data_IF_260640824069
#
_entry.id   IF_260640824069
#
_cell.length_a   1.000
_cell.length_b   1.000
_cell.length_c   1.000
_cell.angle_alpha   90.00
_cell.angle_beta   90.00
_cell.angle_gamma   90.00
#
_symmetry.space_group_name_H-M   'P 1'
#
loop_
_entity.id
_entity.type
_entity.pdbx_description
1 polymer ?
#
# COMPACT_ATOMS: atom_id res chain seq x y z
N UNK A 1 -5.60 -16.94 7.87
CA UNK A 1 -5.74 -17.99 8.44
C UNK A 1 -5.31 -19.38 8.94
N UNK A 2 -3.85 -18.30 9.81
CA UNK A 2 -3.01 -19.49 9.94
C UNK A 2 -3.26 -19.07 11.75
N UNK A 3 -3.93 -18.38 12.14
CA UNK A 3 -3.98 -17.79 13.47
C UNK A 3 -5.36 -18.04 14.42
N UNK A 4 -6.69 -18.71 12.92
CA UNK A 4 -7.87 -19.02 13.84
C UNK A 4 -8.20 -17.54 14.51
N UNK A 5 -8.15 -16.62 13.97
CA UNK A 5 -8.61 -15.40 14.89
C UNK A 5 -10.23 -15.03 14.37
N UNK A 6 -11.11 -14.56 15.35
CA UNK A 6 -12.43 -14.56 15.15
C UNK A 6 -12.76 -13.04 14.77
N UNK A 7 -11.96 -12.23 14.91
CA UNK A 7 -11.52 -10.71 14.13
C UNK A 7 -10.26 -10.06 14.18
N UNK A 8 -10.04 -9.21 13.02
CA UNK A 8 -8.93 -8.45 12.56
C UNK A 8 -9.20 -6.99 13.21
N UNK A 9 -8.15 -6.74 14.23
CA UNK A 9 -8.04 -4.97 14.37
C UNK A 9 -6.76 -4.58 13.80
N UNK A 10 -6.76 -3.54 13.32
CA UNK A 10 -5.62 -2.63 12.85
C UNK A 10 -5.61 -1.79 13.14
N UNK A 11 -3.72 -1.62 13.71
CA UNK A 11 -3.54 -0.80 14.67
C UNK A 11 -3.19 -0.02 13.08
N UNK A 12 -3.80 1.32 13.17
CA UNK A 12 -3.04 2.51 12.11
C UNK A 12 -2.98 4.03 12.45
N UNK A 13 -1.35 3.65 12.06
CA UNK A 13 -0.86 4.97 12.31
C UNK A 13 0.30 5.29 10.86
N UNK A 14 -0.36 6.04 9.72
CA UNK A 14 0.36 6.31 9.00
C UNK A 14 -0.46 7.38 7.85
N UNK A 15 0.56 7.53 6.73
CA UNK A 15 0.68 9.01 5.95
C UNK A 15 0.52 8.63 4.38
N UNK A 16 0.62 6.91 4.45
CA UNK A 16 0.29 6.74 3.22
C UNK A 16 1.22 5.47 2.58
N UNK A 17 0.64 5.11 1.35
CA UNK A 17 1.48 4.18 0.78
C UNK A 17 1.34 4.32 -0.81
N UNK A 18 1.75 2.86 -1.12
CA UNK A 18 1.52 2.66 -2.82
C UNK A 18 0.16 2.24 -2.91
N UNK A 19 -0.48 2.49 -3.93
CA UNK A 19 -1.19 2.74 -4.42
C UNK A 19 -2.25 1.24 -4.60
N UNK A 20 -1.03 0.45 -5.41
CA UNK A 20 -1.51 -1.06 -5.83
C UNK A 20 -1.01 -1.85 -4.27
N UNK A 21 -0.23 -1.60 -3.24
CA UNK A 21 -0.19 -2.30 -2.16
C UNK A 21 -2.06 -1.80 -1.23
N UNK A 22 -2.20 -0.60 -1.38
CA UNK A 22 -3.61 -0.02 -0.79
C UNK A 22 -4.46 -0.91 -0.91
N UNK A 23 -4.81 -0.97 -2.62
CA UNK A 23 -5.69 -2.40 -3.36
C UNK A 23 -6.05 -3.46 -2.92
N UNK A 24 -5.10 -3.95 -2.93
CA UNK A 24 -4.67 -5.49 -2.23
C UNK A 24 -5.21 -5.34 -1.34
N UNK A 25 -4.87 -4.49 -0.04
CA UNK A 25 -5.28 -4.58 1.35
C UNK A 25 -7.10 -4.08 1.69
N UNK A 26 -6.80 -3.27 0.90
CA UNK A 26 -8.55 -3.07 0.76
C UNK A 26 -9.62 -4.42 0.06
N UNK A 27 -9.35 -4.84 -0.78
CA UNK A 27 -9.63 -6.01 -1.72
C UNK A 27 -9.63 -7.29 -0.75
N UNK A 28 -8.87 -7.54 0.22
CA UNK A 28 -8.86 -8.29 1.43
C UNK A 28 -9.42 -8.33 2.23
N UNK A 29 -9.46 -6.98 2.29
CA UNK A 29 -10.37 -6.66 3.78
C UNK A 29 -11.89 -7.10 3.30
N UNK A 30 -12.20 -6.09 1.90
CA UNK A 30 -13.83 -6.63 1.61
C UNK A 30 -14.40 -7.78 1.63
N UNK A 31 -13.60 -9.02 1.22
CA UNK A 31 -13.51 -10.11 0.75
C UNK A 31 -13.05 -10.85 2.22
N UNK A 32 -12.44 -10.48 3.63
CA UNK A 32 -12.64 -11.01 4.38
C UNK A 32 -13.47 -11.79 5.14
N UNK A 33 -13.47 -13.15 5.61
CA UNK A 33 -14.44 -14.11 5.87
C UNK A 33 -14.76 -13.82 7.69
N UNK A 34 -13.63 -13.49 7.95
CA UNK A 34 -14.00 -12.34 9.45
C UNK A 34 -13.94 -11.30 9.56
N UNK A 35 -14.35 -10.24 10.29
CA UNK A 35 -14.48 -8.92 10.89
C UNK A 35 -13.55 -8.47 10.72
N UNK A 36 -13.22 -7.38 9.87
CA UNK A 36 -11.63 -6.80 10.26
C UNK A 36 -12.74 -5.03 10.72
N UNK A 37 -11.80 -4.61 11.41
CA UNK A 37 -11.92 -3.41 12.27
C UNK A 37 -10.54 -2.63 12.36
N UNK A 38 -10.62 -1.45 12.19
CA UNK A 38 -9.51 -0.33 12.59
C UNK A 38 -9.62 0.76 13.45
N UNK A 39 -8.47 0.78 14.18
CA UNK A 39 -8.16 1.51 15.19
C UNK A 39 -7.29 2.48 14.74
N UNK A 40 -7.58 4.14 14.47
CA UNK A 40 -6.90 4.87 13.65
C UNK A 40 -6.14 5.58 15.40
N UNK A 41 -4.57 5.30 15.61
CA UNK A 41 -4.29 5.76 16.60
C UNK A 41 -3.59 7.39 16.69
N UNK A 42 -3.37 7.95 15.32
CA UNK A 42 -3.37 9.20 14.96
C UNK A 42 -3.69 9.46 13.77
N UNK A 43 -2.83 9.17 12.41
CA UNK A 43 -2.96 9.19 11.48
C UNK A 43 -3.64 8.14 10.16
N UNK A 44 -5.04 8.35 9.63
CA UNK A 44 -5.36 7.34 8.62
C UNK A 44 -5.23 7.71 7.33
N UNK A 45 -4.03 8.93 6.59
CA UNK A 45 -3.71 9.32 5.68
C UNK A 45 -3.94 8.49 3.91
N UNK A 46 -4.40 9.08 3.29
CA UNK A 46 -4.01 8.25 1.55
C UNK A 46 -4.74 7.06 1.68
N UNK A 47 -3.49 6.32 1.65
CA UNK A 47 -3.93 4.53 1.40
C UNK A 47 -4.82 4.50 2.64
N UNK A 48 -4.16 5.07 3.64
CA UNK A 48 -4.38 4.64 4.84
C UNK A 48 -6.00 4.81 5.68
N UNK A 49 -6.78 5.72 4.50
CA UNK A 49 -7.99 6.07 4.59
C UNK A 49 -8.88 5.18 3.65
N UNK A 50 -8.12 4.74 2.73
CA UNK A 50 -9.18 4.06 1.74
C UNK A 50 -9.12 2.26 2.10
N UNK A 51 -7.61 2.30 2.83
CA UNK A 51 -7.48 0.99 3.55
C UNK A 51 -8.94 0.83 4.91
N UNK A 52 -9.11 2.01 5.69
CA UNK A 52 -9.77 2.13 6.81
C UNK A 52 -11.53 1.85 6.12
N UNK A 53 -11.86 2.82 5.28
CA UNK A 53 -13.09 2.76 4.50
C UNK A 53 -13.42 1.38 4.18
N UNK A 54 -12.67 0.64 4.09
CA UNK A 54 -12.82 -1.27 3.80
C UNK A 54 -13.23 -1.81 4.84
N UNK A 55 -12.57 -1.31 6.06
CA UNK A 55 -13.07 -1.66 7.46
C UNK A 55 -14.44 -2.01 7.89
N UNK A 56 -15.56 -3.25 8.15
CA UNK A 56 -16.15 -3.06 8.63
C UNK A 56 -16.74 -2.02 9.73
N UNK A 57 -16.28 -1.37 10.94
CA UNK A 57 -15.90 -0.53 11.80
C UNK A 57 -14.84 0.43 11.66
N UNK A 58 -14.60 1.62 11.96
CA UNK A 58 -13.64 2.44 11.81
C UNK A 58 -13.88 3.47 13.45
N UNK A 59 -12.44 3.14 14.07
CA UNK A 59 -12.44 4.03 15.82
C UNK A 59 -11.17 4.85 15.70
N UNK A 60 -11.71 5.67 16.41
CA UNK A 60 -10.34 6.47 16.24
C UNK A 60 -9.94 7.31 17.48
N UNK A 61 -8.64 7.29 18.25
CA UNK A 61 -8.55 7.99 18.97
C UNK A 61 -8.69 9.87 18.90
N UNK A 62 -8.88 10.17 20.52
CA UNK A 62 -9.29 11.64 20.23
C UNK A 62 -7.60 12.24 19.68
N UNK A 63 -7.96 13.76 18.46
CA UNK A 63 -6.44 14.06 17.89
C UNK A 63 -6.38 13.40 16.44
N UNK A 64 -7.05 12.09 16.57
CA UNK A 64 -7.11 11.36 15.15
C UNK A 64 -7.52 11.75 13.68
N UNK A 65 -6.90 11.96 12.73
CA UNK A 65 -7.88 12.45 11.18
C UNK A 65 -7.18 11.03 10.45
N UNK A 66 -8.74 11.50 9.35
CA UNK A 66 -8.46 10.54 8.52
C UNK A 66 -9.31 11.04 6.91
N UNK A 67 -8.25 10.87 6.03
CA UNK A 67 -8.55 11.46 4.47
C UNK A 67 -7.38 11.69 3.61
N UNK A 68 -7.01 12.83 3.14
CA UNK A 68 -6.44 13.69 2.22
C UNK A 68 -5.57 11.79 1.42
N UNK A 69 -6.63 11.89 0.42
CA UNK A 69 -6.03 10.91 -0.59
C UNK A 69 -5.77 10.74 -1.64
N UNK A 70 -5.26 12.30 -2.32
CA UNK A 70 -4.91 12.49 -3.22
C UNK A 70 -3.35 11.63 -3.93
N UNK A 71 -3.96 11.21 -4.87
CA UNK A 71 -2.42 9.89 -5.32
C UNK A 71 -1.72 11.18 -5.93
N UNK A 72 -0.33 11.41 -5.35
CA UNK A 72 1.11 12.06 -5.84
C UNK A 72 2.20 11.05 -6.33
N UNK A 73 3.20 11.35 -6.54
CA UNK A 73 4.47 11.10 -7.06
C UNK A 73 5.08 11.42 -5.87
N UNK A 74 6.78 10.56 -5.55
CA UNK A 74 7.67 10.73 -4.96
C UNK A 74 8.12 12.29 -4.24
N UNK A 75 7.84 13.43 -4.89
CA UNK A 75 7.98 14.61 -4.78
C UNK A 75 6.71 15.50 -3.81
N UNK A 76 5.78 14.58 -3.79
CA UNK A 76 4.44 14.83 -3.35
C UNK A 76 3.60 15.98 -4.22
N UNK A 77 3.61 15.93 -5.29
CA UNK A 77 2.97 17.03 -6.50
C UNK A 77 2.05 15.39 -6.93
N UNK A 78 0.64 16.41 -7.18
CA UNK A 78 -0.64 15.63 -7.79
C UNK A 78 0.03 14.67 -9.30
N UNK A 79 -0.42 13.89 -9.09
CA UNK A 79 -0.53 12.63 -10.31
C UNK A 79 -1.70 13.31 -11.67
N UNK A 80 -1.27 12.58 -12.87
CA UNK A 80 -2.92 13.11 -13.96
C UNK A 80 -3.62 12.73 -13.56
N UNK A 81 -4.68 13.23 -13.87
CA UNK A 81 -6.28 13.06 -13.46
C UNK A 81 -6.73 11.95 -13.93
N UNK A 82 -6.05 11.14 -14.77
CA UNK A 82 -6.17 9.55 -14.70
C UNK A 82 -5.77 8.74 -13.49
N UNK A 83 -4.47 9.01 -13.01
CA UNK A 83 -4.57 8.33 -11.49
C UNK A 83 -5.29 8.93 -10.75
N UNK A 84 -5.81 10.19 -10.81
CA UNK A 84 -6.84 10.85 -9.54
C UNK A 84 -8.68 10.12 -9.77
N UNK A 85 -8.77 9.97 -11.28
CA UNK A 85 -9.84 9.41 -11.50
C UNK A 85 -10.34 7.92 -11.24
N UNK A 86 -8.87 6.81 -11.06
CA UNK A 86 -9.21 5.46 -10.46
C UNK A 86 -9.09 5.58 -9.31
N UNK A 87 -8.51 6.67 -8.86
CA UNK A 87 -8.80 6.35 -6.88
C UNK A 87 -9.89 6.96 -6.53
N UNK A 88 -10.52 8.35 -7.23
CA UNK A 88 -11.81 8.59 -6.74
C UNK A 88 -12.97 7.15 -6.82
N UNK A 89 -12.26 6.58 -8.07
CA UNK A 89 -13.52 5.46 -8.17
C UNK A 89 -13.53 4.14 -7.38
N UNK A 90 -11.97 4.42 -6.91
CA UNK A 90 -12.08 3.17 -5.86
C UNK A 90 -12.26 3.65 -4.54
N UNK A 91 -12.08 4.38 -4.18
CA UNK A 91 -12.54 5.29 -2.83
C UNK A 91 -13.77 5.19 -2.85
N UNK A 92 -14.78 5.80 -3.47
CA UNK A 92 -16.15 5.69 -3.64
C UNK A 92 -16.65 4.38 -3.74
N UNK A 93 -16.48 3.40 -4.36
CA UNK A 93 -16.96 2.11 -4.53
C UNK A 93 -16.60 1.00 -3.19
N UNK A 94 -15.51 1.54 -2.45
CA UNK A 94 -15.16 0.80 -1.24
C UNK A 94 -16.20 1.57 -0.27
N UNK A 95 -16.95 2.90 -0.12
CA UNK A 95 -17.63 3.60 0.73
C UNK A 95 -19.02 2.59 0.26
N UNK A 96 -19.48 2.41 -1.11
CA UNK A 96 -20.66 1.96 -1.38
C UNK A 96 -20.44 0.31 -1.14
N UNK A 97 -19.54 0.08 -0.95
CA UNK A 97 -19.50 -1.40 -0.35
C UNK A 97 -19.83 -1.57 0.88
N UNK A 98 -19.74 -0.82 2.12
CA UNK A 98 -19.97 -0.90 3.14
C UNK A 98 -21.72 -0.85 3.52
N UNK A 99 -22.38 -0.52 2.28
CA UNK A 99 -24.09 -0.88 2.24
C UNK A 99 -24.66 0.97 2.87
N UNK A 100 -25.82 0.34 3.28
CA UNK A 100 -27.23 1.44 3.61
C UNK A 100 -27.41 0.64 4.98
N UNK A 101 -27.78 1.81 5.65
CA UNK A 101 -28.68 1.92 7.05
C UNK A 101 -30.25 2.14 6.42
N UNK A 102 -30.89 1.15 7.18
CA UNK A 102 -32.22 1.45 7.21
C UNK A 102 -33.10 2.11 8.31
N UNK A 103 -32.84 3.44 8.21
CA UNK A 103 -33.57 4.45 9.12
C UNK A 103 -35.21 4.66 9.02
N UNK A 104 -36.09 4.33 10.07
CA UNK A 104 -37.68 4.89 9.88
C UNK A 104 -37.77 6.35 10.63
N UNK A 105 -38.53 7.19 9.49
CA UNK A 105 -38.50 8.32 10.32
C UNK A 105 -40.18 9.02 9.75
N UNK A 106 -41.20 9.71 10.55
CA UNK A 106 -42.37 9.82 10.62
C UNK A 106 -42.95 8.59 9.83
N UNK A 107 -43.00 7.08 10.02
CA UNK A 107 -43.56 6.20 9.42
C UNK A 107 -43.10 6.21 7.68
N UNK A 108 -41.80 6.86 6.83
CA UNK A 108 -41.06 6.23 5.96
C UNK A 108 -40.04 5.88 5.84
N UNK A 109 -39.83 5.01 5.31
CA UNK A 109 -37.90 4.09 5.19
C UNK A 109 -37.17 4.90 4.81
N UNK A 110 -35.84 5.31 5.13
CA UNK A 110 -35.00 6.19 4.72
C UNK A 110 -34.11 5.48 4.55
N UNK A 111 -33.05 5.26 3.33
CA UNK A 111 -31.68 4.53 2.85
C UNK A 111 -31.21 5.35 3.26
N UNK A 112 -30.08 5.53 4.42
CA UNK A 112 -28.83 6.26 4.54
C UNK A 112 -27.37 5.20 4.55
N UNK A 113 -26.32 6.10 3.35
CA UNK A 113 -25.10 5.21 3.37
C UNK A 113 -24.24 5.32 4.89
N UNK A 114 -24.37 4.13 5.22
CA UNK A 114 -22.90 3.95 6.26
C UNK A 114 -22.11 4.88 5.94
N UNK A 115 -21.25 4.78 4.59
CA UNK A 115 -20.32 6.06 4.24
C UNK A 115 -20.65 6.87 3.29
N UNK A 116 -20.53 8.04 3.27
CA UNK A 116 -21.40 8.29 2.23
C UNK A 116 -20.21 8.59 1.14
N UNK A 117 -20.30 8.01 -0.32
CA UNK A 117 -19.24 7.96 -1.09
C UNK A 117 -19.27 9.48 -1.54
N UNK A 118 -19.80 10.68 -1.41
CA UNK A 118 -19.43 11.90 -1.84
C UNK A 118 -18.30 11.94 -0.98
N UNK A 119 -18.23 11.95 0.00
CA UNK A 119 -17.33 12.29 0.91
C UNK A 119 -16.01 11.32 1.02
N UNK A 120 -16.05 10.12 0.79
CA UNK A 120 -15.18 9.28 0.09
C UNK A 120 -14.37 9.38 -0.80
N UNK A 121 -15.01 10.51 -1.98
CA UNK A 121 -14.55 11.30 -3.24
C UNK A 121 -13.90 12.13 -2.78
N UNK A 122 -14.24 13.41 -1.89
CA UNK A 122 -13.78 14.39 -1.46
C UNK A 122 -12.42 14.35 -0.63
N UNK A 123 -12.04 13.39 -0.41
CA UNK A 123 -10.83 12.89 0.29
C UNK A 123 -9.75 13.17 -1.27
N UNK A 124 -10.17 12.47 -2.26
CA UNK A 124 -9.24 12.50 -3.62
C UNK A 124 -9.10 13.71 -3.98
N UNK A 125 -10.47 14.24 -4.27
CA UNK A 125 -10.48 15.41 -5.55
C UNK A 125 -11.01 16.41 -5.00
N UNK A 126 -10.20 17.70 -4.86
CA UNK A 126 -10.65 18.90 -4.45
C UNK A 126 -11.36 19.78 -5.18
N UNK A 127 -12.26 19.08 -6.38
CA UNK A 127 -13.53 19.99 -7.02
C UNK A 127 -14.52 19.15 -6.44
N UNK A 128 -14.49 18.40 -5.36
CA UNK A 128 -15.59 17.49 -4.71
C UNK A 128 -16.19 18.90 -3.69
N UNK A 129 -17.43 19.40 -3.68
CA UNK A 129 -18.25 20.02 -2.54
C UNK A 129 -19.25 19.20 -2.19
N UNK A 130 -18.95 19.15 -0.72
CA UNK A 130 -19.84 18.53 0.46
C UNK A 130 -20.63 19.94 1.08
N UNK A 131 -21.50 19.66 0.77
CA UNK A 131 -22.22 20.86 2.08
C UNK A 131 -22.48 20.97 3.75
N UNK A 132 -21.88 22.12 4.09
CA UNK A 132 -21.75 21.85 5.28
C UNK A 132 -20.21 21.37 5.91
N UNK A 133 -19.41 20.11 4.90
CA UNK A 133 -18.44 19.90 5.44
C UNK A 133 -16.84 20.45 4.65
N UNK A 134 -17.37 21.03 3.20
CA UNK A 134 -16.00 21.20 2.62
C UNK A 134 -16.20 21.90 0.84
N UNK A 135 -16.10 23.03 0.92
CA UNK A 135 -15.73 23.54 -0.99
C UNK A 135 -14.75 23.12 -1.35
N UNK A 136 -15.08 23.34 -2.94
CA UNK A 136 -14.22 23.61 -3.91
C UNK A 136 -12.83 23.99 -3.63
N UNK A 137 -11.75 23.38 -4.41
CA UNK A 137 -10.27 23.94 -3.70
C UNK A 137 -9.51 23.05 -2.52
N UNK A 138 -10.00 22.81 -2.23
CA UNK A 138 -10.09 21.96 -0.92
C UNK A 138 -9.81 20.08 -1.11
N UNK A 139 -8.67 19.46 -0.11
CA UNK A 139 -9.10 18.28 0.00
C UNK A 139 -9.57 17.93 1.21
N UNK A 140 -10.06 17.13 1.28
CA UNK A 140 -10.68 16.94 2.34
C UNK A 140 -9.91 15.96 3.54
N UNK A 141 -9.94 16.35 4.82
CA UNK A 141 -9.07 15.26 5.81
C UNK A 141 -10.26 15.97 6.86
N UNK A 142 -10.90 14.63 7.74
CA UNK A 142 -11.94 14.55 8.72
C UNK A 142 -11.17 14.57 9.97
N UNK A 143 -11.42 15.31 11.17
CA UNK A 143 -10.87 15.40 12.51
C UNK A 143 -11.82 14.14 12.92
N UNK A 144 -11.96 13.26 13.92
CA UNK A 144 -12.19 12.17 14.78
C UNK A 144 -13.55 12.90 14.97
N UNK A 145 -13.78 14.23 15.25
CA UNK A 145 -15.23 14.65 15.73
C UNK A 145 -16.00 14.92 14.25
N UNK A 146 -15.23 15.16 13.03
CA UNK A 146 -16.41 15.01 11.85
C UNK A 146 -16.38 13.72 11.28
N UNK A 147 -15.33 12.82 11.13
CA UNK A 147 -15.33 11.80 11.15
C UNK A 147 -16.81 10.71 11.83
N UNK A 148 -16.97 11.14 12.99
CA UNK A 148 -17.69 10.87 13.64
C UNK A 148 -18.94 11.52 13.32
N UNK A 149 -19.29 12.23 13.18
CA UNK A 149 -20.54 13.39 13.05
C UNK A 149 -20.87 12.85 12.01
N UNK A 150 -19.94 12.43 10.75
CA UNK A 150 -19.97 12.04 8.93
C UNK A 150 -19.94 10.89 8.81
N UNK A 151 -20.38 9.62 10.03
CA UNK A 151 -20.31 8.55 9.72
C UNK A 151 -18.94 7.57 9.43
N UNK A 152 -18.09 8.36 9.28
CA UNK A 152 -16.47 7.88 8.90
C UNK A 152 -15.68 7.47 10.22
N UNK A 153 -16.17 7.21 11.55
CA UNK A 153 -15.74 7.05 12.98
C UNK A 153 -17.46 5.96 13.83
N UNK A 154 -17.13 4.89 13.76
CA UNK A 154 -18.31 4.21 14.46
C UNK A 154 -18.06 4.35 16.41
N UNK A 155 -16.87 5.26 16.82
CA UNK A 155 -16.58 4.93 18.02
C UNK A 155 -15.42 5.53 18.14
N UNK A 156 -14.94 6.09 18.93
CA UNK A 156 -13.93 6.99 20.10
C UNK A 156 -12.94 6.41 20.97
N UNK A 157 -11.97 5.96 21.25
CA UNK A 157 -11.18 4.59 22.11
C UNK A 157 -10.03 5.38 22.29
N UNK A 158 -9.34 5.37 23.46
CA UNK A 158 -7.74 5.44 23.66
C UNK A 158 -6.98 4.73 23.66
N UNK A 159 -7.58 3.22 23.23
CA UNK A 159 -6.53 1.83 23.29
C UNK A 159 -7.02 1.20 21.98
N UNK A 160 -6.52 -0.02 21.61
CA UNK A 160 -6.98 -1.09 21.02
C UNK A 160 -8.04 -1.90 22.01
N UNK A 161 -7.31 -1.81 23.02
CA UNK A 161 -8.18 -2.56 24.15
C UNK A 161 -9.16 -2.24 24.74
N UNK A 162 -9.59 -0.90 24.73
CA UNK A 162 -10.88 -0.27 24.87
C UNK A 162 -11.81 -0.71 23.78
N UNK A 163 -11.46 -0.75 22.39
CA UNK A 163 -12.27 -1.44 21.33
C UNK A 163 -12.55 -2.50 21.37
N UNK A 164 -11.76 -3.61 21.52
CA UNK A 164 -12.05 -4.93 21.88
C UNK A 164 -13.26 -4.98 22.77
N UNK A 165 -12.73 -4.26 24.64
CA UNK A 165 -13.76 -4.75 25.25
C UNK A 165 -15.19 -3.94 24.99
N UNK A 166 -15.10 -2.33 24.60
CA UNK A 166 -16.47 -1.60 24.63
C UNK A 166 -17.20 -2.07 23.48
N UNK A 167 -16.45 -2.04 22.40
CA UNK A 167 -17.78 -1.80 21.02
C UNK A 167 -17.23 -3.40 20.49
N UNK A 168 -16.32 -3.86 20.73
CA UNK A 168 -16.86 -5.31 20.53
C UNK A 168 -17.53 -6.07 21.29
N UNK A 169 -17.46 -6.23 22.55
CA UNK A 169 -17.99 -6.57 23.31
C UNK A 169 -17.37 -8.34 24.26
N UNK A 170 -15.68 -8.04 23.54
CA UNK A 170 -15.03 -9.16 24.12
C UNK A 170 -14.48 -8.96 25.30
N UNK A 171 -14.92 -9.75 26.41
CA UNK A 171 -14.07 -9.69 27.73
C UNK A 171 -13.31 -10.67 28.43
N UNK A 172 -12.85 -11.54 27.80
CA UNK A 172 -11.96 -13.28 27.38
C UNK A 172 -11.50 -13.20 26.19
N UNK A 173 -10.20 -12.81 26.02
CA UNK A 173 -9.83 -12.49 23.96
C UNK A 173 -8.03 -12.75 24.66
N UNK A 174 -7.52 -13.44 23.64
CA UNK A 174 -5.88 -13.22 23.35
C UNK A 174 -5.56 -12.43 22.10
N UNK A 175 -4.88 -11.60 22.24
CA UNK A 175 -4.40 -10.84 21.00
C UNK A 175 -3.07 -12.16 20.95
N UNK A 176 -3.41 -12.27 19.29
CA UNK A 176 -2.32 -12.58 17.99
C UNK A 176 -1.61 -11.28 17.43
N UNK A 177 -0.71 -10.88 17.98
CA UNK A 177 -0.11 -10.02 17.19
C UNK A 177 1.01 -10.46 16.10
N UNK A 178 0.71 -10.27 14.63
CA UNK A 178 1.31 -10.66 13.95
C UNK A 178 2.58 -9.41 13.75
N UNK A 179 3.37 -10.19 13.92
CA UNK A 179 5.08 -9.98 13.49
C UNK A 179 5.44 -9.92 12.30
N UNK A 180 6.17 -9.24 11.49
CA UNK A 180 7.12 -10.07 10.44
C UNK A 180 8.46 -11.05 10.71
N UNK A 181 8.63 -12.21 10.36
CA UNK A 181 9.44 -12.56 10.46
C UNK A 181 11.10 -11.92 10.06
N UNK A 182 11.73 -12.32 10.96
CA UNK A 182 13.36 -12.16 10.73
C UNK A 182 13.65 -12.54 9.29
N UNK A 183 12.92 -13.24 8.61
CA UNK A 183 13.42 -13.56 6.82
C UNK A 183 12.19 -12.79 6.23
N UNK A 184 11.13 -11.86 6.69
CA UNK A 184 9.99 -10.69 6.46
C UNK A 184 11.18 -9.82 6.46
N UNK A 185 11.49 -9.59 7.71
CA UNK A 185 12.54 -8.10 7.77
C UNK A 185 13.58 -7.87 6.86
N UNK A 186 14.47 -9.23 6.49
CA UNK A 186 15.61 -9.36 5.69
C UNK A 186 15.15 -9.07 4.16
N UNK A 187 13.82 -9.66 4.30
CA UNK A 187 13.39 -9.08 2.33
C UNK A 187 13.15 -7.86 2.45
N UNK A 188 12.50 -7.15 3.50
CA UNK A 188 12.27 -6.02 3.22
C UNK A 188 13.21 -4.66 2.95
N UNK A 189 14.49 -5.26 3.58
CA UNK A 189 15.18 -4.64 3.84
C UNK A 189 16.42 -4.82 2.07
N UNK A 190 16.51 -5.80 1.75
CA UNK A 190 16.79 -5.89 0.29
C UNK A 190 15.55 -4.88 -0.99
N UNK A 191 14.51 -5.19 -0.66
CA UNK A 191 13.36 -4.46 -1.46
C UNK A 191 13.53 -3.15 -1.13
N UNK A 192 14.19 -2.40 -0.25
CA UNK A 192 14.36 -0.78 0.45
C UNK A 192 14.51 -0.22 -0.91
N UNK A 193 14.11 1.31 -1.58
CA UNK A 193 14.37 1.23 -2.54
C UNK A 193 16.48 2.28 -2.60
N UNK A 194 16.61 2.30 -1.92
CA UNK A 194 17.91 2.95 -1.46
C UNK A 194 18.56 1.16 -1.68
N UNK A 195 18.67 0.60 -0.87
CA UNK A 195 19.69 -0.52 -1.20
C UNK A 195 19.38 -1.07 -2.78
N UNK A 196 18.26 -1.57 -3.42
CA UNK A 196 17.79 -2.03 -4.66
C UNK A 196 18.92 -0.84 -5.45
N UNK A 197 19.00 0.86 -4.95
CA UNK A 197 19.69 1.07 -5.69
C UNK A 197 21.42 1.37 -5.98
N UNK A 198 21.43 0.92 -4.49
CA UNK A 198 23.04 0.31 -4.33
C UNK A 198 23.38 -0.84 -5.51
N UNK A 199 22.48 -2.06 -5.41
CA UNK A 199 22.48 -2.87 -6.02
C UNK A 199 22.82 -3.05 -7.39
N UNK A 200 21.54 -2.20 -8.28
CA UNK A 200 21.84 -2.07 -9.56
C UNK A 200 23.31 -1.25 -9.79
N UNK A 201 23.68 0.01 -8.92
CA UNK A 201 24.86 0.16 -9.26
C UNK A 201 26.37 -1.04 -9.50
N UNK A 202 26.04 -1.93 -8.41
CA UNK A 202 26.96 -2.93 -8.15
C UNK A 202 27.08 -3.58 -9.11
N UNK A 203 26.06 -3.85 -9.96
CA UNK A 203 25.94 -4.79 -11.10
C UNK A 203 26.44 -3.97 -12.57
N UNK A 204 25.73 -2.91 -12.71
CA UNK A 204 26.58 -2.13 -13.67
C UNK A 204 27.89 -1.77 -13.48
N UNK A 205 28.56 -1.08 -12.54
CA UNK A 205 29.75 -0.70 -11.98
C UNK A 205 30.52 -1.61 -12.07
N UNK A 206 30.30 -3.35 -11.76
CA UNK A 206 30.86 -4.59 -11.47
C UNK A 206 30.89 -5.16 -13.24
N UNK A 207 30.01 -4.70 -13.99
CA UNK A 207 30.17 -5.15 -15.41
C UNK A 207 31.22 -4.28 -15.99
N UNK A 208 30.76 -3.63 -15.73
CA UNK A 208 31.89 -2.31 -16.62
C UNK A 208 33.44 -2.95 -16.16
N UNK A 209 33.32 -2.96 -14.81
CA UNK A 209 34.87 -3.27 -14.35
C UNK A 209 35.31 -4.41 -14.84
N UNK A 210 34.61 -5.52 -14.96
CA UNK A 210 34.78 -6.76 -15.57
C UNK A 210 35.28 -6.16 -17.08
N UNK A 211 34.60 -5.67 -18.06
CA UNK A 211 35.22 -4.88 -18.88
C UNK A 211 36.02 -4.45 -19.40
N UNK A 212 36.78 -3.95 -18.33
CA UNK A 212 38.19 -3.10 -18.49
C UNK A 212 39.25 -4.42 -18.34
N UNK A 213 39.19 -5.65 -16.99
CA UNK A 213 40.60 -6.03 -16.74
C UNK A 213 39.84 -7.54 -17.50
N UNK A 214 40.43 -8.05 -18.70
CA UNK A 214 40.13 -9.26 -18.86
C UNK A 214 40.33 -10.27 -17.97
N UNK A 215 39.68 -11.36 -17.58
CA UNK A 215 39.47 -12.60 -16.82
C UNK A 215 38.55 -12.47 -15.42
N UNK A 216 37.65 -13.62 -15.82
CA UNK A 216 36.72 -13.88 -13.97
C UNK A 216 37.28 -13.10 -13.31
N UNK A 217 36.77 -12.59 -12.71
CA UNK A 217 37.78 -11.82 -11.17
C UNK A 217 36.59 -11.51 -10.15
N UNK A 218 36.78 -10.62 -9.23
CA UNK A 218 35.98 -10.13 -7.92
C UNK A 218 35.18 -9.48 -8.62
N UNK A 219 34.97 -8.76 -9.61
CA UNK A 219 33.53 -7.79 -10.25
C UNK A 219 32.53 -8.87 -10.72
N UNK A 220 32.95 -9.69 -11.36
CA UNK A 220 31.96 -10.83 -11.32
C UNK A 220 31.34 -11.14 -10.62
N UNK A 221 31.77 -11.88 -9.52
CA UNK A 221 30.87 -12.08 -8.40
C UNK A 221 30.00 -11.27 -7.48
N UNK A 222 30.68 -10.58 -8.06
CA UNK A 222 29.80 -9.11 -6.82
C UNK A 222 28.93 -8.85 -7.62
N UNK A 223 28.85 -9.17 -9.18
CA UNK A 223 27.81 -9.09 -10.04
C UNK A 223 26.71 -9.64 -9.57
N UNK A 224 26.81 -11.06 -9.45
CA UNK A 224 26.15 -12.47 -9.45
C UNK A 224 25.31 -12.22 -7.85
N UNK A 225 26.63 -12.18 -7.21
CA UNK A 225 25.85 -12.00 -5.32
C UNK A 225 24.80 -10.61 -5.22
N UNK A 226 24.92 -9.57 -6.16
CA UNK A 226 24.07 -8.45 -6.17
C UNK A 226 22.77 -8.82 -6.74
N UNK A 227 22.67 -9.39 -8.30
CA UNK A 227 22.03 -9.71 -8.62
C UNK A 227 20.82 -10.91 -8.14
N UNK A 228 21.12 -11.69 -7.46
CA UNK A 228 20.76 -12.38 -6.96
C UNK A 228 19.97 -11.86 -5.48
N UNK A 229 20.87 -10.82 -4.60
CA UNK A 229 20.13 -10.33 -3.77
C UNK A 229 19.24 -9.17 -4.14
N UNK A 230 19.29 -8.33 -5.32
CA UNK A 230 17.98 -7.55 -6.35
C UNK A 230 17.21 -8.72 -6.61
N UNK A 231 16.86 -9.94 -7.56
CA UNK A 231 15.57 -10.15 -8.25
C UNK A 231 15.57 -11.69 -6.69
N UNK A 232 15.82 -12.06 -6.18
CA UNK A 232 15.54 -13.56 -5.28
C UNK A 232 13.82 -12.24 -4.55
N UNK A 233 14.22 -11.34 -3.59
CA UNK A 233 13.43 -10.73 -3.48
C UNK A 233 11.56 -10.50 -3.59
N UNK A 234 12.13 -9.91 -4.97
CA UNK A 234 11.23 -9.42 -5.93
C UNK A 234 10.47 -10.66 -6.28
N UNK A 235 10.91 -12.13 -6.85
CA UNK A 235 10.57 -12.95 -7.34
C UNK A 235 9.78 -13.79 -6.13
N UNK A 236 10.04 -13.63 -4.85
CA UNK A 236 9.51 -14.40 -3.90
C UNK A 236 8.12 -13.56 -3.61
N UNK A 237 7.89 -12.28 -3.86
CA UNK A 237 7.12 -11.37 -3.41
C UNK A 237 5.97 -11.29 -5.14
N UNK A 238 6.11 -12.09 -5.85
CA UNK A 238 6.04 -12.48 -7.32
C UNK A 238 5.64 -10.89 -8.24
N UNK A 239 6.74 -9.83 -7.69
CA UNK A 239 6.97 -8.54 -8.23
C UNK A 239 7.77 -8.52 -9.61
N UNK A 240 8.56 -9.96 -10.01
CA UNK A 240 9.55 -10.46 -10.76
C UNK A 240 8.90 -11.42 -11.56
N UNK A 241 8.67 -11.80 -12.27
CA UNK A 241 8.39 -12.98 -13.14
C UNK A 241 9.34 -13.86 -14.02
N UNK A 242 9.78 -15.18 -14.18
CA UNK A 242 10.62 -16.28 -14.96
C UNK A 242 11.20 -15.21 -15.92
N UNK A 243 10.36 -14.90 -16.69
CA UNK A 243 10.91 -14.23 -18.21
C UNK A 243 12.02 -13.05 -18.06
N UNK A 244 11.66 -12.27 -17.13
CA UNK A 244 12.36 -10.92 -16.34
C UNK A 244 13.63 -11.57 -16.22
N UNK A 245 13.67 -12.55 -15.01
CA UNK A 245 15.49 -12.88 -14.90
C UNK A 245 16.04 -13.55 -15.94
N UNK A 246 15.45 -14.62 -16.88
CA UNK A 246 15.56 -15.44 -18.07
C UNK A 246 16.69 -13.93 -19.15
N UNK A 247 15.63 -12.63 -19.27
CA UNK A 247 15.78 -11.74 -20.26
C UNK A 247 17.05 -11.03 -19.67
N UNK A 248 17.29 -11.19 -18.31
CA UNK A 248 18.33 -10.36 -17.50
C UNK A 248 20.05 -11.10 -17.57
N UNK A 249 19.36 -12.65 -17.50
CA UNK A 249 20.59 -13.37 -17.54
C UNK A 249 20.55 -13.87 -19.38
N UNK A 250 20.01 -13.42 -19.86
CA UNK A 250 19.91 -13.23 -21.90
C UNK A 250 21.08 -12.45 -22.06
N UNK A 251 20.82 -11.13 -21.32
CA UNK A 251 21.75 -9.96 -21.86
C UNK A 251 23.07 -9.74 -21.30
N UNK A 252 23.17 -10.36 -19.49
CA UNK A 252 24.49 -10.98 -19.12
C UNK A 252 25.19 -11.64 -20.06
N UNK A 253 24.57 -12.81 -20.40
CA UNK A 253 25.20 -13.63 -21.70
C UNK A 253 26.34 -13.35 -22.70
N UNK A 254 25.14 -11.94 -23.30
CA UNK A 254 25.50 -12.04 -24.85
C UNK A 254 26.43 -10.58 -24.42
N UNK A 255 26.72 -9.95 -23.72
CA UNK A 255 27.35 -8.71 -23.03
C UNK A 255 28.45 -9.67 -22.56
N UNK A 256 28.76 -10.45 -22.02
CA UNK A 256 29.85 -11.82 -22.06
C UNK A 256 30.71 -12.31 -23.50
N UNK A 257 29.44 -12.69 -24.07
CA UNK A 257 30.07 -12.76 -25.37
C UNK A 257 30.66 -12.13 -26.48
N UNK A 258 30.34 -10.92 -26.38
CA UNK A 258 31.18 -9.67 -26.59
C UNK A 258 31.78 -9.21 -26.88
N UNK A 259 32.15 -9.42 -25.09
CA UNK A 259 33.74 -9.16 -24.19
C UNK A 259 34.63 -10.01 -24.81
N UNK A 260 34.48 -11.49 -24.43
CA UNK A 260 35.62 -12.42 -24.49
C UNK A 260 35.43 -13.29 -26.09
N UNK A 261 34.61 -13.09 -26.97
CA UNK A 261 34.45 -13.88 -27.92
C UNK A 261 34.36 -13.09 -29.18
N UNK A 262 33.91 -12.15 -29.14
CA UNK A 262 33.63 -10.87 -30.64
C UNK A 262 34.48 -10.08 -30.68
N UNK A 263 35.45 -10.10 -31.09
CA UNK A 263 36.54 -8.50 -31.30
C UNK A 263 35.99 -7.46 -31.99
N UNK A 264 35.88 -6.57 -30.91
CA UNK A 264 35.03 -4.99 -31.37
C UNK A 264 33.14 -5.09 -30.64
N UNK A 265 33.01 -3.76 -30.62
CA UNK A 265 31.10 -3.45 -30.26
C UNK A 265 30.24 -3.71 -31.13
N UNK A 266 30.17 -4.62 -31.02
CA UNK A 266 28.81 -5.40 -32.09
C UNK A 266 27.29 -5.47 -31.83
N UNK A 267 26.83 -6.26 -32.69
CA UNK A 267 25.26 -6.46 -32.67
C UNK A 267 25.20 -7.14 -31.03
N UNK A 268 25.83 -8.01 -30.84
CA UNK A 268 25.81 -8.82 -29.06
C UNK A 268 25.47 -7.80 -27.65
N UNK A 269 26.44 -7.18 -27.59
CA UNK A 269 26.75 -5.96 -26.61
C UNK A 269 25.72 -5.05 -26.86
N UNK A 270 25.01 -4.44 -28.17
CA UNK A 270 23.86 -3.48 -28.30
C UNK A 270 22.64 -4.44 -27.48
N UNK A 271 22.73 -5.66 -27.64
CA UNK A 271 21.34 -6.56 -27.78
C UNK A 271 21.34 -6.79 -26.06
N UNK A 272 22.59 -7.05 -25.80
CA UNK A 272 22.59 -7.60 -23.75
C UNK A 272 23.00 -5.94 -23.02
#
# INVERSE_FOLDING_TARGET
KQLNADAILLHMNTYGGLLESADSMRTAILYSPIPVYVFIDNNAASAGALISIACKKIYMRKGANIGAATVVNQTGAALPDKYQSYMRSMIRSTAEAQGKDTLIQNGDTIYKWKRDPLIAEAMVDDRVIVPNLIDSGKVLTLTYQEALKWGYCDGIAESPDQVITEYIGCKDYEIKSYEPSWFDNVKGFFMSPVIQGLLIIIIIGGIYFEMQTPGLGFPSAAVIIAAILYFAPLYMDGLAENWEILLFILGVILIMLEIFVIPGFGIAGISG
#
